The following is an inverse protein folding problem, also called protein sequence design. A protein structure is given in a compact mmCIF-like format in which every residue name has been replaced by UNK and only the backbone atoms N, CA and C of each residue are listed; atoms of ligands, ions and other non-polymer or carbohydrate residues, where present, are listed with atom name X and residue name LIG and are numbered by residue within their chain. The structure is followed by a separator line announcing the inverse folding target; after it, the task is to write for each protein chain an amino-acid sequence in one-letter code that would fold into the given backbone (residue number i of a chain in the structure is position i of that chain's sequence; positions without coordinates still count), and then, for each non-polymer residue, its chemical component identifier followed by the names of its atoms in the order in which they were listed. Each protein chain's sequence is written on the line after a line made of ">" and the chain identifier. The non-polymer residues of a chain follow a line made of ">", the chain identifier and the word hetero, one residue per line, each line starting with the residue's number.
data_IF_106208752032
#
_entry.id   IF_106208752032
#
_cell.length_a   1.000
_cell.length_b   1.000
_cell.length_c   1.000
_cell.angle_alpha   90.00
_cell.angle_beta   90.00
_cell.angle_gamma   90.00
#
_symmetry.space_group_name_H-M   'P 1'
#
loop_
_entity.id
_entity.type
_entity.pdbx_description
1 polymer ?
#
# COMPACT_ATOMS: atom_id res chain seq x y z
N UNK A 1 -38.33 34.82 -2.41
CA UNK A 1 -37.91 33.67 -2.46
C UNK A 1 -36.76 32.98 -2.57
N UNK A 2 -35.99 33.39 -1.54
CA UNK A 2 -34.32 33.25 -1.74
C UNK A 2 -34.17 32.17 -1.18
N UNK A 3 -32.88 31.81 -1.34
CA UNK A 3 -31.69 30.52 -0.30
C UNK A 3 -32.07 29.24 -0.13
N UNK A 4 -32.53 28.51 -1.03
CA UNK A 4 -32.60 26.66 -1.27
C UNK A 4 -31.58 26.21 -1.75
N UNK A 5 -30.52 27.24 -2.45
CA UNK A 5 -29.44 26.25 -3.15
C UNK A 5 -27.61 26.57 -2.84
N UNK A 6 -27.52 27.46 -1.44
CA UNK A 6 -26.59 27.09 -1.04
C UNK A 6 -25.88 26.18 -0.14
N UNK A 7 -27.26 26.03 0.70
CA UNK A 7 -27.00 24.88 2.14
C UNK A 7 -26.58 23.54 1.52
N UNK A 8 -27.11 23.32 0.19
CA UNK A 8 -26.93 21.46 -0.10
C UNK A 8 -25.86 21.23 -0.43
N UNK A 9 -24.93 22.17 -1.40
CA UNK A 9 -23.53 21.84 -1.84
C UNK A 9 -22.75 21.74 -0.56
N UNK A 10 -22.78 22.91 0.24
CA UNK A 10 -22.02 22.77 1.57
C UNK A 10 -22.26 21.92 2.52
N UNK A 11 -23.43 21.33 2.66
CA UNK A 11 -23.73 19.82 3.19
C UNK A 11 -22.82 18.33 2.87
N UNK A 12 -23.46 18.86 1.24
CA UNK A 12 -22.60 17.07 0.27
C UNK A 12 -21.15 17.84 0.54
N UNK A 13 -20.80 18.43 0.45
CA UNK A 13 -18.79 18.88 0.89
C UNK A 13 -18.23 18.62 2.37
N UNK A 14 -19.21 18.92 3.25
CA UNK A 14 -18.94 18.54 4.71
C UNK A 14 -19.33 16.63 4.59
N UNK A 15 -19.98 16.45 4.20
CA UNK A 15 -20.40 14.79 4.31
C UNK A 15 -19.13 14.02 3.36
N UNK A 16 -18.56 14.97 2.62
CA UNK A 16 -18.07 14.42 1.56
C UNK A 16 -16.20 13.95 2.63
N UNK A 17 -16.06 15.42 3.39
CA UNK A 17 -15.04 15.57 4.04
C UNK A 17 -15.05 14.64 5.26
N UNK A 18 -15.96 14.77 5.83
CA UNK A 18 -15.95 14.02 7.08
C UNK A 18 -16.08 12.22 6.84
N UNK A 19 -16.29 11.78 6.05
CA UNK A 19 -16.14 10.71 5.19
C UNK A 19 -15.18 10.15 4.94
N UNK A 20 -14.68 11.23 4.08
CA UNK A 20 -12.33 10.91 3.88
C UNK A 20 -11.87 10.66 5.27
N UNK A 21 -11.54 11.90 5.93
CA UNK A 21 -11.13 11.68 6.99
C UNK A 21 -11.41 10.52 7.82
N UNK A 22 -12.21 9.99 7.86
CA UNK A 22 -13.21 8.21 8.99
C UNK A 22 -11.99 7.27 8.38
N UNK A 23 -12.46 7.65 6.97
CA UNK A 23 -11.40 6.45 5.51
C UNK A 23 -9.73 6.52 6.16
N UNK A 24 -9.28 8.10 6.49
CA UNK A 24 -7.66 7.80 6.36
C UNK A 24 -7.55 7.74 8.28
N UNK A 25 -8.54 7.83 9.16
CA UNK A 25 -8.23 6.94 10.40
C UNK A 25 -8.04 5.30 10.26
N UNK A 26 -9.38 4.95 9.30
CA UNK A 26 -9.35 3.55 9.20
C UNK A 26 -7.88 2.60 8.09
N UNK A 27 -7.76 3.57 7.47
CA UNK A 27 -6.15 3.92 6.90
C UNK A 27 -5.35 3.36 7.71
N UNK A 28 -5.23 4.69 9.07
CA UNK A 28 -3.94 4.89 9.41
C UNK A 28 -3.59 3.65 10.27
N UNK A 29 -5.25 3.31 10.88
CA UNK A 29 -5.52 2.12 11.82
C UNK A 29 -4.51 0.52 11.02
N UNK A 30 -5.36 0.05 10.09
CA UNK A 30 -4.53 -1.07 8.96
C UNK A 30 -3.03 -0.60 8.87
N UNK A 31 -3.00 0.25 8.80
CA UNK A 31 -1.06 0.38 8.65
C UNK A 31 -0.63 0.28 9.82
N UNK A 32 -0.78 0.85 10.67
CA UNK A 32 -0.34 0.28 12.32
C UNK A 32 -0.20 -1.03 12.68
N UNK A 33 -1.23 -1.90 12.49
CA UNK A 33 -1.69 -3.02 12.05
C UNK A 33 -0.30 -3.78 11.72
N UNK A 34 -0.18 -3.38 10.18
CA UNK A 34 0.53 -4.12 9.37
C UNK A 34 2.19 -3.31 10.16
N UNK A 35 2.40 -2.74 10.81
CA UNK A 35 3.76 -2.90 11.13
C UNK A 35 3.57 -3.35 12.67
N UNK A 36 2.88 -3.84 13.41
CA UNK A 36 2.89 -4.24 14.15
C UNK A 36 3.11 -6.00 13.82
N UNK A 37 2.54 -6.51 12.70
CA UNK A 37 3.00 -8.00 12.49
C UNK A 37 4.56 -7.66 12.24
N UNK A 38 4.65 -6.39 11.11
CA UNK A 38 6.37 -6.92 10.37
C UNK A 38 7.29 -6.66 11.91
N UNK A 39 6.84 -5.84 12.79
CA UNK A 39 7.61 -6.08 14.39
C UNK A 39 7.70 -7.26 15.10
N UNK A 40 6.49 -7.77 15.36
CA UNK A 40 6.55 -9.56 16.17
C UNK A 40 7.24 -10.24 15.08
N UNK A 41 7.82 -10.18 13.52
CA UNK A 41 8.19 -11.42 12.79
C UNK A 41 9.92 -10.85 12.66
N UNK A 42 10.16 -9.63 13.11
CA UNK A 42 11.23 -9.20 13.20
C UNK A 42 11.77 -9.65 14.66
N UNK A 43 10.97 -9.57 15.62
CA UNK A 43 10.93 -10.01 16.67
C UNK A 43 11.56 -11.83 17.14
N UNK A 44 10.73 -12.40 16.03
CA UNK A 44 10.90 -14.14 15.97
C UNK A 44 11.98 -14.13 14.46
N UNK A 45 13.26 -12.98 14.34
CA UNK A 45 13.85 -13.32 13.80
C UNK A 45 14.45 -12.80 12.09
N UNK A 46 12.94 -12.62 11.42
CA UNK A 46 12.89 -12.91 10.06
C UNK A 46 13.20 -11.08 9.43
N UNK A 47 13.67 -10.91 8.42
CA UNK A 47 13.77 -9.90 8.05
C UNK A 47 12.54 -9.19 7.66
N UNK A 48 12.37 -7.64 8.33
CA UNK A 48 11.18 -6.58 7.63
C UNK A 48 11.57 -6.42 6.32
N UNK A 49 12.34 -5.53 5.63
CA UNK A 49 12.73 -5.24 4.32
C UNK A 49 12.86 -6.84 3.33
N UNK A 50 12.97 -8.21 3.57
CA UNK A 50 12.57 -9.12 2.13
C UNK A 50 10.99 -9.34 2.68
N UNK A 51 10.84 -9.09 3.80
CA UNK A 51 9.39 -9.55 3.86
C UNK A 51 8.30 -8.71 2.91
N UNK A 52 8.73 -7.51 2.87
CA UNK A 52 8.13 -6.41 1.88
C UNK A 52 8.42 -6.53 0.34
N UNK A 53 9.57 -7.38 0.24
CA UNK A 53 9.87 -7.37 -0.91
C UNK A 53 8.99 -8.54 -1.68
N UNK A 54 9.25 -9.82 -0.61
CA UNK A 54 8.02 -10.95 -0.89
C UNK A 54 6.89 -10.21 -1.11
N UNK A 55 6.07 -9.20 -0.46
CA UNK A 55 4.49 -9.13 -0.47
C UNK A 55 4.52 -7.79 -1.62
N UNK A 56 5.14 -7.42 -1.95
CA UNK A 56 5.49 -6.84 -3.58
C UNK A 56 5.49 -7.85 -4.85
N UNK A 57 6.67 -8.88 -5.03
CA UNK A 57 6.07 -10.11 -5.51
C UNK A 57 4.97 -10.74 -5.71
N UNK A 58 4.73 -10.45 -4.22
CA UNK A 58 3.33 -11.81 -4.93
C UNK A 58 1.78 -11.10 -4.99
N UNK A 59 2.26 -9.33 -5.21
CA UNK A 59 1.12 -8.87 -5.68
C UNK A 59 0.95 -8.62 -7.25
N UNK A 60 2.19 -9.15 -8.01
CA UNK A 60 2.55 -9.50 -9.37
C UNK A 60 1.58 -10.29 -9.71
N UNK A 61 1.23 -10.35 -10.93
CA UNK A 61 1.00 -11.51 -11.82
C UNK A 61 1.82 -12.51 -12.06
N UNK A 62 1.63 -13.81 -11.70
CA UNK A 62 3.08 -14.65 -12.34
C UNK A 62 3.57 -14.36 -13.65
N UNK A 63 3.26 -14.54 -14.63
CA UNK A 63 3.32 -13.45 -15.48
C UNK A 63 4.83 -13.14 -15.52
N UNK A 64 4.12 -11.40 -15.45
CA UNK A 64 4.85 -10.11 -15.15
C UNK A 64 6.34 -10.54 -14.02
N UNK A 65 6.02 -11.36 -13.05
CA UNK A 65 7.07 -11.67 -12.16
C UNK A 65 8.45 -12.53 -12.78
N UNK A 66 7.74 -13.93 -13.75
CA UNK A 66 8.48 -14.18 -14.59
C UNK A 66 9.28 -13.09 -15.83
N UNK A 67 8.67 -12.63 -16.23
CA UNK A 67 9.52 -11.58 -16.88
C UNK A 67 10.23 -10.82 -16.33
N UNK A 68 9.58 -10.18 -14.99
CA UNK A 68 10.82 -9.51 -14.44
C UNK A 68 12.04 -9.89 -14.07
N UNK A 69 11.78 -11.65 -13.59
CA UNK A 69 12.90 -12.12 -12.97
C UNK A 69 13.84 -12.16 -14.18
N UNK A 70 13.65 -12.85 -15.47
CA UNK A 70 14.30 -13.13 -16.35
C UNK A 70 15.03 -11.82 -16.88
N UNK A 71 14.54 -10.75 -16.70
CA UNK A 71 15.23 -9.22 -16.98
C UNK A 71 16.10 -9.21 -15.50
N UNK A 72 16.14 -9.45 -14.84
CA UNK A 72 16.63 -9.42 -13.74
C UNK A 72 17.90 -10.22 -13.85
N UNK A 73 17.88 -11.18 -13.99
CA UNK A 73 18.51 -12.64 -14.07
C UNK A 73 19.61 -12.42 -15.09
N UNK A 74 18.96 -11.51 -16.18
CA UNK A 74 19.96 -10.94 -17.64
C UNK A 74 20.95 -10.18 -16.83
N UNK A 75 20.34 -9.42 -16.37
CA UNK A 75 21.53 -8.00 -16.03
C UNK A 75 22.36 -8.59 -14.88
N UNK A 76 22.40 -9.33 -13.97
CA UNK A 76 23.22 -10.04 -13.17
C UNK A 76 24.33 -10.49 -13.84
N UNK A 77 23.72 -11.71 -14.57
CA UNK A 77 25.15 -12.07 -15.61
C UNK A 77 25.75 -11.06 -16.41
N UNK A 78 25.09 -10.13 -16.87
CA UNK A 78 25.53 -9.35 -17.81
C UNK A 78 26.96 -8.39 -16.81
N UNK A 79 26.63 -8.15 -15.24
CA UNK A 79 27.24 -7.64 -14.44
C UNK A 79 27.97 -8.22 -13.88
N UNK A 80 28.03 -9.52 -13.48
CA UNK A 80 28.81 -10.51 -12.49
C UNK A 80 28.07 -10.60 -11.23
N UNK A 81 27.52 -10.53 -11.31
CA UNK A 81 26.37 -10.48 -9.94
C UNK A 81 25.69 -11.78 -9.60
N UNK A 82 26.05 -12.81 -9.29
CA UNK A 82 25.64 -14.18 -8.80
C UNK A 82 24.77 -14.20 -7.30
#
# INVERSE_FOLDING_TARGET
>A
MADAGHNSSNEDLRLGIERIERLEEEKKGIGDDIKDVYSEYKAKGFDAKIMREIIRLRKMKPDDRREMEAVLETYKNALGID
#
